data_IF_665591643037
#
_entry.id   IF_665591643037
#
_cell.length_a   1.000
_cell.length_b   1.000
_cell.length_c   1.000
_cell.angle_alpha   90.00
_cell.angle_beta   90.00
_cell.angle_gamma   90.00
#
_symmetry.space_group_name_H-M   'P 1'
#
loop_
_entity.id
_entity.type
_entity.pdbx_description
1 polymer ?
#
# COMPACT_ATOMS: atom_id res chain seq x y z
N UNK A 1 -5.19 -17.62 28.70
CA UNK A 1 -5.92 -16.79 27.13
C UNK A 1 -6.17 -15.30 27.97
N UNK A 2 -5.44 -14.78 27.50
CA UNK A 2 -6.25 -13.28 27.82
C UNK A 2 -7.03 -12.74 26.82
N UNK A 3 -7.98 -12.10 27.55
CA UNK A 3 -9.36 -11.22 26.76
C UNK A 3 -8.91 -10.33 27.08
N UNK A 4 -9.06 -9.39 25.45
CA UNK A 4 -9.20 -8.18 25.61
C UNK A 4 -10.43 -7.56 24.52
N UNK A 5 -11.16 -6.78 25.89
CA UNK A 5 -12.58 -6.26 25.19
C UNK A 5 -12.86 -4.73 24.83
N UNK A 6 -12.67 -4.57 23.34
CA UNK A 6 -12.71 -3.32 23.21
C UNK A 6 -14.34 -2.89 23.16
N UNK A 7 -15.14 -2.18 23.67
CA UNK A 7 -16.45 -1.49 23.20
C UNK A 7 -16.60 -0.57 22.61
N UNK A 8 -16.55 -0.47 21.31
CA UNK A 8 -16.95 0.75 19.86
C UNK A 8 -17.84 0.78 20.20
N UNK A 9 -18.88 0.08 20.22
CA UNK A 9 -20.26 0.54 19.97
C UNK A 9 -20.97 -0.40 21.08
N UNK A 10 -21.48 0.70 22.36
CA UNK A 10 -22.24 -0.01 23.60
C UNK A 10 -23.39 -0.74 23.61
N UNK A 11 -23.92 -0.49 22.49
CA UNK A 11 -25.16 -1.00 21.86
C UNK A 11 -25.01 -1.85 21.11
N UNK A 12 -23.75 -2.15 20.27
CA UNK A 12 -23.32 -3.28 19.28
C UNK A 12 -23.89 -4.69 19.46
N UNK A 13 -24.70 -5.24 18.51
CA UNK A 13 -24.95 -6.51 18.11
C UNK A 13 -23.99 -7.51 18.02
N UNK A 14 -22.65 -6.76 17.22
CA UNK A 14 -22.04 -8.01 16.89
C UNK A 14 -20.78 -7.71 17.50
N UNK A 15 -19.99 -8.87 17.93
CA UNK A 15 -18.75 -9.06 18.22
C UNK A 15 -17.70 -9.39 17.43
N UNK A 16 -16.49 -8.84 17.19
CA UNK A 16 -15.32 -9.30 16.41
C UNK A 16 -14.29 -9.94 16.95
N UNK A 17 -13.79 -11.19 16.95
CA UNK A 17 -13.02 -11.35 17.51
C UNK A 17 -11.59 -11.74 16.70
N UNK A 18 -10.46 -10.84 17.15
CA UNK A 18 -9.32 -11.05 16.76
C UNK A 18 -8.25 -11.92 17.34
N UNK A 19 -7.97 -13.25 16.17
CA UNK A 19 -6.94 -14.27 16.80
C UNK A 19 -5.60 -13.58 16.30
N UNK A 20 -4.89 -14.51 17.37
CA UNK A 20 -3.15 -13.98 16.87
C UNK A 20 -2.94 -12.71 16.28
N UNK A 21 -2.90 -11.46 17.31
CA UNK A 21 -3.10 -10.29 16.57
C UNK A 21 -1.47 -9.94 16.23
N UNK A 22 -1.34 -8.81 15.58
CA UNK A 22 -0.29 -8.53 15.24
C UNK A 22 1.07 -9.16 14.39
N UNK A 23 0.45 -10.06 13.60
CA UNK A 23 1.46 -10.84 12.77
C UNK A 23 1.61 -10.43 11.42
N UNK A 24 0.62 -9.95 11.12
CA UNK A 24 0.84 -9.35 9.68
C UNK A 24 2.20 -8.15 9.41
N UNK A 25 3.16 -8.40 8.57
CA UNK A 25 4.40 -7.60 8.27
C UNK A 25 3.84 -6.95 6.98
N UNK A 26 3.99 -5.48 7.26
CA UNK A 26 3.89 -4.88 6.16
C UNK A 26 4.65 -3.66 5.78
N UNK A 27 5.89 -4.07 6.33
CA UNK A 27 7.42 -3.12 5.79
C UNK A 27 8.18 -4.01 5.42
N UNK A 28 8.33 -4.27 4.07
CA UNK A 28 9.24 -4.89 2.78
C UNK A 28 10.51 -4.50 2.87
N UNK A 29 11.33 -5.49 3.08
CA UNK A 29 12.63 -5.61 2.79
C UNK A 29 13.25 -5.02 1.44
N UNK A 30 14.28 -4.32 1.14
CA UNK A 30 15.01 -3.98 -0.27
C UNK A 30 16.51 -4.07 0.53
N UNK A 31 17.15 -4.52 -0.88
CA UNK A 31 18.40 -5.11 -0.96
C UNK A 31 18.75 -4.17 -1.81
N UNK A 32 19.70 -2.93 -1.33
CA UNK A 32 20.49 -2.54 -2.50
C UNK A 32 21.48 -2.64 -2.55
N UNK A 33 22.24 -3.17 -3.99
CA UNK A 33 23.82 -3.71 -3.42
C UNK A 33 24.59 -2.46 -3.81
N UNK A 34 25.42 -1.84 -2.42
CA UNK A 34 26.34 -0.26 -2.14
C UNK A 34 26.64 0.44 -3.61
N UNK A 35 27.80 -0.75 -4.25
CA UNK A 35 28.28 -0.85 -5.65
C UNK A 35 27.57 0.17 -6.75
N UNK A 36 25.93 -0.04 -6.90
CA UNK A 36 25.45 0.25 -7.74
C UNK A 36 24.34 1.68 -7.47
N UNK A 37 24.60 1.93 -6.06
CA UNK A 37 24.15 2.98 -5.89
C UNK A 37 25.00 4.18 -5.21
N UNK A 38 25.67 5.28 -5.65
CA UNK A 38 25.88 5.76 -4.59
C UNK A 38 25.42 6.87 -4.01
N UNK A 39 24.03 6.70 -3.65
CA UNK A 39 23.22 7.61 -3.41
C UNK A 39 21.97 7.13 -2.58
N UNK A 40 21.86 7.17 -1.24
CA UNK A 40 20.44 7.51 -0.89
C UNK A 40 19.74 6.13 -0.46
N UNK A 41 20.15 5.00 -0.21
CA UNK A 41 19.28 4.33 0.69
C UNK A 41 18.68 4.98 2.07
N UNK A 42 17.08 4.70 1.93
CA UNK A 42 16.10 5.45 2.89
C UNK A 42 16.36 4.67 3.77
N UNK A 43 17.61 4.90 5.15
CA UNK A 43 17.70 4.33 6.56
C UNK A 43 16.70 4.95 7.49
N UNK A 44 15.63 5.72 7.22
CA UNK A 44 14.55 6.21 8.18
C UNK A 44 14.07 5.22 8.82
N UNK A 45 13.60 5.30 10.10
CA UNK A 45 12.17 5.08 10.66
C UNK A 45 11.31 5.10 10.50
N UNK A 46 10.33 3.68 9.64
CA UNK A 46 9.02 3.55 10.00
C UNK A 46 8.19 3.83 10.73
N UNK A 47 8.94 3.47 11.69
CA UNK A 47 8.24 2.96 13.64
C UNK A 47 7.86 4.21 14.45
N UNK A 48 8.53 5.64 13.71
CA UNK A 48 8.42 6.90 14.72
C UNK A 48 7.54 7.22 13.65
N UNK A 49 6.47 7.67 14.81
CA UNK A 49 6.38 7.77 16.41
C UNK A 49 6.20 6.45 16.62
N UNK A 50 6.63 5.96 17.97
CA UNK A 50 6.46 4.68 18.31
C UNK A 50 4.78 4.52 18.58
N UNK A 51 3.89 3.77 17.72
CA UNK A 51 2.16 3.51 17.58
C UNK A 51 2.33 2.34 18.84
N UNK A 52 0.83 2.47 19.70
CA UNK A 52 0.77 1.57 20.29
C UNK A 52 0.40 -0.22 19.68
N UNK A 53 0.82 -1.56 20.36
CA UNK A 53 0.16 -2.45 19.64
C UNK A 53 -1.39 -2.81 20.05
N UNK A 54 -1.76 -2.21 20.72
CA UNK A 54 -2.95 -2.32 21.24
C UNK A 54 -2.88 -3.64 22.17
N UNK A 55 -2.34 -4.53 22.23
CA UNK A 55 -2.11 -5.40 23.64
C UNK A 55 -1.88 -4.87 24.75
N UNK A 56 -1.81 -3.86 25.37
CA UNK A 56 -1.14 -3.36 27.15
C UNK A 56 0.16 -4.10 26.96
N UNK A 57 0.68 -4.51 27.97
CA UNK A 57 1.50 -4.95 28.83
C UNK A 57 1.42 -6.54 28.80
N UNK A 58 -0.05 -7.10 27.48
CA UNK A 58 0.08 -8.53 27.72
C UNK A 58 1.21 -9.49 26.47
N UNK A 59 1.36 -10.40 26.76
CA UNK A 59 2.10 -11.43 25.71
C UNK A 59 1.37 -11.86 24.84
N UNK A 60 2.45 -11.73 23.42
CA UNK A 60 1.29 -11.89 22.05
C UNK A 60 1.05 -13.62 21.68
N UNK A 61 1.58 -14.19 22.28
CA UNK A 61 1.20 -15.47 22.35
C UNK A 61 -0.30 -16.26 22.47
N UNK A 62 -0.72 -15.74 23.48
CA UNK A 62 -2.38 -16.33 24.18
C UNK A 62 -3.36 -15.20 23.87
N UNK A 63 -3.36 -14.25 23.15
CA UNK A 63 -4.07 -12.87 23.39
C UNK A 63 -5.44 -12.75 22.06
N UNK A 64 -6.49 -13.04 22.58
CA UNK A 64 -7.66 -12.78 21.56
C UNK A 64 -8.16 -11.51 22.11
N UNK A 65 -8.61 -10.57 21.45
CA UNK A 65 -9.32 -9.35 21.19
C UNK A 65 -10.51 -9.27 20.71
N UNK A 66 -11.61 -8.89 21.29
CA UNK A 66 -12.73 -8.66 21.03
C UNK A 66 -13.44 -7.72 20.76
N UNK A 67 -14.04 -7.19 19.85
CA UNK A 67 -14.29 -5.69 19.51
C UNK A 67 -16.01 -5.96 19.24
N UNK A 68 -16.43 -5.28 20.38
CA UNK A 68 -17.83 -5.07 20.25
C UNK A 68 -18.21 -3.45 19.28
N UNK A 69 -19.24 -4.12 18.41
CA UNK A 69 -19.13 -3.22 17.60
C UNK A 69 -21.02 -3.84 16.92
N UNK A 70 -21.38 -2.19 16.13
CA UNK A 70 -22.53 -2.31 15.01
C UNK A 70 -22.66 -3.21 13.72
N UNK A 71 -23.22 -3.84 13.47
CA UNK A 71 -23.02 -4.42 12.69
C UNK A 71 -23.76 -3.70 11.26
N UNK A 72 -24.79 -3.06 11.77
CA UNK A 72 -25.20 -2.22 10.53
C UNK A 72 -24.31 -0.93 10.26
N UNK A 73 -23.44 -0.53 11.26
CA UNK A 73 -22.53 0.24 10.37
C UNK A 73 -21.09 -0.32 9.73
N UNK A 74 -20.98 -1.62 9.74
CA UNK A 74 -19.69 -2.39 9.39
C UNK A 74 -20.59 -2.38 8.09
N UNK A 75 -21.91 -3.02 7.85
CA UNK A 75 -22.65 -3.42 6.36
C UNK A 75 -22.55 -2.08 5.36
N UNK A 76 -22.81 -1.15 6.48
CA UNK A 76 -23.08 0.57 5.39
C UNK A 76 -21.56 0.79 4.94
N UNK A 77 -20.64 0.67 5.87
CA UNK A 77 -18.90 1.01 5.33
C UNK A 77 -18.13 0.35 4.54
N UNK A 78 -18.69 -1.05 4.23
CA UNK A 78 -18.08 -2.34 3.87
C UNK A 78 -18.80 -3.42 3.11
N UNK A 79 -18.75 -3.29 1.81
CA UNK A 79 -19.13 -4.14 0.69
C UNK A 79 -18.92 -5.95 1.15
N UNK A 80 -17.78 -6.18 1.84
CA UNK A 80 -17.22 -7.10 2.62
C UNK A 80 -17.96 -7.89 3.49
N UNK A 81 -17.74 -6.96 4.71
CA UNK A 81 -18.94 -6.91 6.32
C UNK A 81 -20.61 -7.05 5.68
N UNK A 82 -20.96 -6.91 4.44
CA UNK A 82 -21.85 -6.60 4.21
C UNK A 82 -22.71 -8.16 3.59
N UNK A 83 -21.38 -8.83 2.76
CA UNK A 83 -21.70 -10.19 2.29
C UNK A 83 -21.52 -11.03 3.42
N UNK A 84 -20.28 -10.70 4.20
CA UNK A 84 -20.19 -11.34 5.15
C UNK A 84 -21.21 -12.01 6.21
N UNK A 85 -22.23 -10.72 6.67
CA UNK A 85 -23.08 -10.55 7.74
C UNK A 85 -24.38 -10.63 6.78
N UNK A 86 -24.55 -10.77 5.64
CA UNK A 86 -25.73 -10.37 4.53
C UNK A 86 -26.22 -12.09 4.09
N UNK A 87 -24.95 -13.04 4.09
CA UNK A 87 -25.29 -14.44 3.61
C UNK A 87 -26.30 -15.78 4.37
N UNK A 88 -26.69 -16.02 3.66
CA UNK A 88 -27.31 -17.65 4.01
C UNK A 88 -26.89 -18.38 4.92
N UNK A 89 -26.44 -17.88 6.30
CA UNK A 89 -26.06 -18.53 7.36
C UNK A 89 -26.93 -19.55 8.92
N UNK A 90 -26.62 -20.80 9.06
CA UNK A 90 -27.24 -21.64 9.66
C UNK A 90 -27.92 -21.34 10.92
N UNK A 91 -27.57 -20.26 11.76
CA UNK A 91 -28.07 -19.12 12.68
C UNK A 91 -29.19 -18.14 12.37
N UNK A 92 -30.22 -18.00 11.96
CA UNK A 92 -31.10 -17.49 11.64
C UNK A 92 -32.25 -18.16 12.63
N UNK A 93 -31.85 -19.52 13.16
CA UNK A 93 -32.61 -20.05 14.35
C UNK A 93 -31.42 -19.78 15.58
N UNK A 94 -32.12 -17.98 16.20
CA UNK A 94 -32.25 -18.11 17.70
C UNK A 94 -32.18 -19.90 18.24
N UNK A 95 -31.21 -20.20 19.13
CA UNK A 95 -31.15 -21.86 19.60
C UNK A 95 -32.11 -21.38 21.30
N UNK A 96 -33.80 -21.06 20.71
CA UNK A 96 -34.51 -21.12 21.41
C UNK A 96 -34.70 -22.90 22.31
N UNK A 97 -33.50 -23.44 22.91
CA UNK A 97 -33.79 -24.47 23.35
C UNK A 97 -34.51 -24.53 24.55
N UNK A 98 -35.93 -24.42 24.35
CA UNK A 98 -37.41 -24.70 25.11
C UNK A 98 -37.73 -26.37 24.73
N UNK A 99 -37.73 -27.19 25.81
CA UNK A 99 -38.25 -28.66 25.84
C UNK A 99 -39.69 -28.48 25.45
N UNK A 100 -39.90 -29.54 24.08
CA UNK A 100 -41.56 -29.77 23.53
C UNK A 100 -42.13 -30.33 25.24
N UNK A 101 -43.02 -29.48 25.46
CA UNK A 101 -44.15 -29.99 26.48
C UNK A 101 -45.32 -30.22 26.02
N UNK A 102 -45.55 -31.38 25.43
CA UNK A 102 -47.00 -31.84 24.88
C UNK A 102 -47.35 -31.22 25.16
N UNK A 103 -48.49 -30.56 24.35
CA UNK A 103 -50.22 -30.13 24.96
C UNK A 103 -51.42 -30.91 24.54
N UNK A 104 -51.47 -31.84 24.91
CA UNK A 104 -53.21 -32.03 24.69
C UNK A 104 -53.65 -31.55 25.32
N UNK A 105 -55.06 -31.09 24.85
CA UNK A 105 -55.91 -29.71 25.03
C UNK A 105 -57.29 -30.42 25.71
N UNK A 106 -58.03 -29.69 26.26
CA UNK A 106 -59.06 -29.98 26.29
C UNK A 106 -60.03 -28.49 27.20
N UNK A 107 -60.96 -28.15 26.62
CA UNK A 107 -62.28 -27.02 26.89
C UNK A 107 -62.45 -26.29 27.51
N UNK A 108 -63.92 -25.72 27.10
CA UNK A 108 -64.26 -24.39 27.24
C UNK A 108 -64.81 -24.18 28.77
N UNK A 109 -64.79 -22.80 29.28
CA UNK A 109 -65.80 -22.48 30.07
C UNK A 109 -66.17 -20.68 29.79
N UNK A 110 -66.28 -20.12 29.55
CA UNK A 110 -66.96 -18.40 29.89
C UNK A 110 -67.59 -17.75 31.28
N UNK A 111 -67.09 -16.76 31.66
CA UNK A 111 -68.11 -15.89 32.32
C UNK A 111 -67.52 -15.11 33.31
N UNK A 112 -67.86 -13.40 32.84
CA UNK A 112 -68.05 -12.52 33.57
C UNK A 112 -67.70 -11.91 34.71
N UNK A 113 -67.03 -10.83 35.04
CA UNK A 113 -67.57 -9.51 35.53
C UNK A 113 -66.75 -9.77 37.29
N UNK A 114 -66.83 -7.94 37.07
CA UNK A 114 -66.82 -7.15 38.43
C UNK A 114 -65.55 -7.25 39.54
N UNK A 115 -64.49 -6.24 39.94
CA UNK A 115 -64.82 -5.78 40.79
C UNK A 115 -63.27 -4.87 41.72
N UNK A 116 -63.79 -3.45 41.97
CA UNK A 116 -61.82 -2.73 42.12
C UNK A 116 -61.60 -3.44 43.28
N UNK A 117 -60.43 -3.50 43.53
CA UNK A 117 -59.61 -2.87 45.46
C UNK A 117 -57.52 -2.64 45.16
N UNK A 118 -57.57 -1.25 45.44
CA UNK A 118 -56.34 -1.55 45.68
C UNK A 118 -55.76 -1.96 47.06
N UNK A 119 -54.61 -2.58 47.34
CA UNK A 119 -53.79 -2.82 48.26
C UNK A 119 -52.56 -2.89 48.01
N UNK A 120 -51.58 -1.78 48.92
CA UNK A 120 -50.04 -1.25 48.34
C UNK A 120 -49.25 -2.64 48.81
N UNK A 121 -48.47 -2.30 48.34
CA UNK A 121 -46.97 -2.27 49.49
C UNK A 121 -46.56 -3.64 49.97
N UNK A 122 -45.63 -4.58 49.84
CA UNK A 122 -44.28 -5.24 50.61
C UNK A 122 -43.62 -5.69 49.91
N UNK A 123 -42.89 -5.72 48.77
CA UNK A 123 -41.93 -6.81 48.43
C UNK A 123 -40.45 -6.14 48.65
N UNK A 124 -39.82 -7.64 49.45
CA UNK A 124 -38.72 -7.60 50.28
C UNK A 124 -37.39 -7.92 49.28
N UNK A 125 -36.70 -7.19 49.32
CA UNK A 125 -35.67 -7.63 48.27
C UNK A 125 -34.35 -8.28 49.02
N UNK A 126 -34.12 -9.52 49.00
CA UNK A 126 -33.33 -10.43 49.27
C UNK A 126 -33.14 -11.50 49.54
N UNK A 127 -33.21 -12.20 48.09
CA UNK A 127 -32.55 -13.58 47.74
C UNK A 127 -31.69 -13.38 46.71
N UNK A 128 -30.42 -14.64 46.40
CA UNK A 128 -29.34 -14.11 45.57
C UNK A 128 -29.72 -15.43 44.09
N UNK A 129 -30.22 -14.51 43.50
CA UNK A 129 -30.35 -15.34 42.03
C UNK A 129 -29.13 -16.42 41.77
N UNK A 130 -28.82 -17.61 41.51
CA UNK A 130 -27.87 -18.25 41.22
C UNK A 130 -27.80 -18.08 39.46
N UNK A 131 -26.42 -17.18 39.07
CA UNK A 131 -25.63 -17.17 37.87
C UNK A 131 -26.30 -18.09 36.82
N UNK A 132 -26.69 -18.11 36.34
CA UNK A 132 -27.00 -18.40 35.15
C UNK A 132 -26.61 -17.93 33.88
N UNK A 133 -25.49 -18.81 33.35
CA UNK A 133 -25.00 -18.02 32.21
C UNK A 133 -25.62 -17.59 31.08
N UNK A 134 -25.18 -16.60 31.29
CA UNK A 134 -26.08 -15.50 30.59
C UNK A 134 -25.66 -15.44 29.14
N UNK A 135 -26.61 -16.21 27.96
CA UNK A 135 -26.31 -16.44 26.35
C UNK A 135 -25.79 -15.04 25.84
N UNK A 136 -24.76 -15.10 25.77
CA UNK A 136 -24.18 -13.75 24.84
C UNK A 136 -25.03 -13.11 23.68
N UNK A 137 -26.14 -12.74 23.31
CA UNK A 137 -27.50 -12.30 22.58
C UNK A 137 -26.56 -11.39 21.25
N UNK A 138 -25.38 -12.01 21.13
CA UNK A 138 -24.24 -11.10 20.19
C UNK A 138 -24.19 -11.92 18.96
N UNK A 139 -23.80 -11.70 17.92
CA UNK A 139 -23.27 -12.49 17.17
C UNK A 139 -21.95 -12.26 16.66
N UNK A 140 -21.08 -13.66 16.62
CA UNK A 140 -19.81 -13.35 16.71
C UNK A 140 -19.50 -13.28 15.00
N UNK A 141 -18.47 -13.11 14.53
CA UNK A 141 -17.43 -13.48 13.65
C UNK A 141 -15.85 -13.26 14.02
N UNK A 142 -15.25 -13.81 13.43
CA UNK A 142 -13.67 -13.76 13.21
C UNK A 142 -12.42 -13.04 12.64
N UNK A 143 -11.48 -12.74 13.02
CA UNK A 143 -10.44 -12.31 11.65
C UNK A 143 -8.80 -12.76 12.49
N UNK A 144 -7.54 -12.85 11.86
CA UNK A 144 -6.54 -12.98 12.31
C UNK A 144 -5.61 -12.44 12.20
N UNK A 145 -4.75 -12.08 12.84
CA UNK A 145 -3.28 -11.71 12.43
C UNK A 145 -3.18 -10.19 12.27
N UNK A 146 -4.48 -9.17 12.15
CA UNK A 146 -4.00 -7.89 11.86
C UNK A 146 -3.59 -7.58 13.26
N UNK A 147 -2.72 -6.21 12.75
CA UNK A 147 -2.41 -5.11 14.09
C UNK A 147 -3.56 -5.07 14.84
N UNK A 148 -3.93 -4.97 15.92
CA UNK A 148 -4.78 -5.01 16.87
C UNK A 148 -5.52 -3.12 17.02
N UNK A 149 -4.22 -2.33 17.13
CA UNK A 149 -4.65 -1.02 17.27
C UNK A 149 -5.21 -0.17 16.00
N UNK A 150 -3.94 -0.36 14.41
CA UNK A 150 -4.82 -0.43 13.27
C UNK A 150 -6.43 -0.89 13.06
N UNK A 151 -6.41 -2.24 13.42
CA UNK A 151 -7.73 -2.88 13.38
C UNK A 151 -9.25 -2.28 14.13
N UNK A 152 -8.73 -1.67 15.52
CA UNK A 152 -9.64 -0.85 16.24
C UNK A 152 -9.53 0.33 15.68
N UNK A 153 -8.34 1.39 15.05
CA UNK A 153 -8.79 2.63 14.67
C UNK A 153 -9.61 2.25 12.87
N UNK A 154 -9.63 1.73 12.38
CA UNK A 154 -10.46 1.65 11.56
C UNK A 154 -11.98 1.12 11.82
N UNK A 155 -12.54 0.18 12.91
CA UNK A 155 -13.67 0.06 12.81
C UNK A 155 -13.99 1.22 14.26
N UNK A 156 -13.45 1.95 15.01
CA UNK A 156 -13.68 3.36 15.35
C UNK A 156 -14.25 4.12 14.36
N UNK A 157 -13.67 4.52 13.36
CA UNK A 157 -14.01 5.28 11.97
C UNK A 157 -15.01 4.85 11.02
N UNK A 158 -15.64 3.57 11.18
CA UNK A 158 -16.55 3.09 10.61
C UNK A 158 -17.45 3.39 11.52
N UNK A 159 -17.80 3.69 12.80
CA UNK A 159 -18.81 3.90 13.66
C UNK A 159 -18.37 5.33 14.11
N UNK A 160 -17.64 6.01 13.26
CA UNK A 160 -17.87 7.44 13.63
C UNK A 160 -17.00 8.44 14.34
N UNK A 161 -16.54 7.86 15.44
CA UNK A 161 -15.47 8.33 16.78
C UNK A 161 -14.12 8.93 16.38
N UNK A 162 -14.13 9.70 15.15
CA UNK A 162 -13.11 10.20 14.92
C UNK A 162 -12.10 11.19 15.80
N UNK A 163 -12.88 11.83 16.87
CA UNK A 163 -11.95 12.09 18.05
C UNK A 163 -11.08 11.29 18.41
N UNK A 164 -11.15 9.76 18.61
CA UNK A 164 -10.02 8.88 19.24
C UNK A 164 -8.97 8.34 18.70
N UNK A 165 -8.97 9.35 17.41
CA UNK A 165 -8.11 9.23 16.42
C UNK A 165 -6.55 9.41 16.67
N UNK A 166 -5.26 8.93 16.52
CA UNK A 166 -4.11 9.56 17.03
C UNK A 166 -3.70 10.14 16.06
N UNK A 167 -3.02 11.32 16.46
CA UNK A 167 -2.82 12.90 15.75
C UNK A 167 -1.78 12.74 15.13
N UNK A 168 -0.78 11.65 15.25
CA UNK A 168 0.62 11.56 14.60
C UNK A 168 0.38 9.73 14.72
N UNK A 169 0.60 9.18 13.51
CA UNK A 169 1.09 8.17 12.89
C UNK A 169 2.26 7.39 12.28
N UNK A 170 3.02 6.30 13.13
CA UNK A 170 4.17 6.21 11.78
C UNK A 170 3.70 5.14 10.67
N UNK A 171 4.57 5.50 9.65
CA UNK A 171 4.33 5.12 8.13
C UNK A 171 4.14 3.25 8.48
N UNK A 172 4.33 2.52 9.33
CA UNK A 172 4.12 1.25 9.31
C UNK A 172 2.36 1.53 9.90
N UNK A 173 2.38 2.16 10.75
CA UNK A 173 1.14 1.97 11.24
C UNK A 173 0.08 2.69 10.50
N UNK A 174 0.45 3.51 9.37
CA UNK A 174 -0.45 4.08 8.36
C UNK A 174 -0.75 2.90 7.60
N UNK A 175 0.45 2.47 7.11
CA UNK A 175 0.50 1.38 6.09
C UNK A 175 -0.27 -0.21 6.50
N UNK A 176 -0.50 -0.38 7.61
CA UNK A 176 -1.40 -1.56 8.46
C UNK A 176 -2.82 -1.04 8.33
N UNK A 177 -3.17 0.40 8.66
CA UNK A 177 -4.74 0.60 8.18
C UNK A 177 -5.20 0.58 7.07
N UNK A 178 -4.32 1.35 5.73
CA UNK A 178 -4.47 1.21 4.55
C UNK A 178 -4.57 -0.43 4.18
N UNK A 179 -3.66 -1.37 4.47
CA UNK A 179 -4.10 -2.72 4.31
C UNK A 179 -5.66 -3.35 4.61
N UNK A 180 -5.82 -2.80 6.09
CA UNK A 180 -7.32 -3.20 6.79
C UNK A 180 -8.20 -2.92 5.80
N UNK A 181 -8.13 -0.97 5.53
CA UNK A 181 -8.98 -0.84 4.74
C UNK A 181 -9.53 -0.90 3.43
N UNK A 182 -8.10 -1.66 2.61
CA UNK A 182 -8.50 -2.14 1.41
C UNK A 182 -9.01 -3.39 1.29
N UNK A 183 -8.66 -4.19 2.38
CA UNK A 183 -8.52 -5.83 2.39
C UNK A 183 -10.76 -5.67 2.76
N UNK A 184 -10.78 -5.10 3.51
CA UNK A 184 -12.43 -4.74 3.51
C UNK A 184 -13.37 -3.77 2.85
N UNK A 185 -12.68 -3.38 1.96
CA UNK A 185 -12.92 -2.29 0.72
C UNK A 185 -14.21 -1.37 1.69
N UNK A 186 -13.28 -0.50 2.79
CA UNK A 186 -13.86 0.20 3.66
C UNK A 186 -13.17 1.51 3.26
N UNK A 187 -12.46 1.59 2.34
CA UNK A 187 -10.84 2.88 2.17
C UNK A 187 -11.71 4.23 1.91
N UNK A 188 -13.03 4.58 1.54
CA UNK A 188 -13.81 5.54 1.62
C UNK A 188 -14.08 6.10 3.06
N UNK A 189 -14.39 5.56 3.78
CA UNK A 189 -14.80 5.72 5.09
C UNK A 189 -13.96 5.65 5.96
N UNK A 190 -12.71 5.54 5.78
CA UNK A 190 -11.23 5.80 5.91
C UNK A 190 -10.48 7.20 5.67
N UNK A 191 -10.96 7.33 4.41
CA UNK A 191 -10.06 8.92 3.61
C UNK A 191 -10.16 9.80 4.25
N UNK A 192 -10.99 10.30 5.14
CA UNK A 192 -10.71 11.58 5.86
C UNK A 192 -9.36 11.46 6.98
N UNK A 193 -9.65 10.45 7.25
CA UNK A 193 -8.50 10.08 8.50
C UNK A 193 -7.26 9.65 7.58
N UNK A 194 -6.93 9.38 6.74
CA UNK A 194 -5.73 9.14 5.79
C UNK A 194 -5.23 10.48 5.25
N UNK A 195 -6.24 11.50 4.71
CA UNK A 195 -5.69 12.70 4.39
C UNK A 195 -5.23 13.60 5.32
N UNK A 196 -5.63 13.56 6.84
CA UNK A 196 -5.18 14.47 7.91
C UNK A 196 -3.13 13.96 7.80
N UNK A 197 -3.60 12.37 8.53
CA UNK A 197 -2.09 11.56 8.34
C UNK A 197 -1.12 11.71 7.24
N UNK A 198 -1.33 11.87 5.91
CA UNK A 198 -1.04 12.53 4.68
C UNK A 198 -0.30 13.88 5.26
N UNK A 199 -0.93 14.84 5.38
CA UNK A 199 -0.81 16.17 5.37
C UNK A 199 -0.04 16.07 6.65
N UNK A 200 0.38 15.74 7.97
CA UNK A 200 0.90 15.83 8.87
C UNK A 200 2.28 14.80 8.93
N UNK A 201 2.28 13.42 8.10
CA UNK A 201 3.62 13.15 7.53
C UNK A 201 4.21 14.12 6.06
N UNK A 202 5.28 15.26 6.98
CA UNK A 202 6.21 15.75 6.20
C UNK A 202 7.34 15.39 5.22
N UNK A 203 7.68 14.21 6.10
CA UNK A 203 8.95 13.49 5.45
C UNK A 203 8.40 12.06 4.12
N UNK A 204 7.84 13.31 3.00
CA UNK A 204 7.51 12.27 2.21
C UNK A 204 8.88 11.61 1.29
N UNK A 205 9.04 10.83 1.21
CA UNK A 205 10.70 9.59 0.40
C UNK A 205 10.59 11.06 -0.96
N UNK A 206 12.28 11.06 -0.61
CA UNK A 206 12.59 11.28 -1.82
C UNK A 206 13.73 10.40 -2.95
N UNK A 207 14.07 9.17 -2.52
CA UNK A 207 14.78 8.22 -3.04
C UNK A 207 13.83 6.89 -2.90
N UNK A 208 13.76 6.16 -4.08
CA UNK A 208 13.17 4.31 -3.64
C UNK A 208 13.89 3.96 -2.97
N UNK A 209 12.86 3.24 -2.01
CA UNK A 209 13.24 2.19 -0.52
C UNK A 209 12.35 1.70 0.02
N UNK A 210 12.09 1.16 1.11
CA UNK A 210 10.84 0.70 2.00
C UNK A 210 9.76 1.38 2.04
N UNK A 211 10.48 2.92 2.37
CA UNK A 211 9.13 3.99 2.69
C UNK A 211 8.76 4.38 1.08
N UNK A 212 9.17 4.19 0.25
CA UNK A 212 8.28 5.05 -0.88
C UNK A 212 7.52 3.56 -1.43
N UNK A 213 8.13 2.44 -1.19
CA UNK A 213 7.12 1.56 -1.51
C UNK A 213 5.90 1.19 -0.92
N UNK A 214 6.09 1.76 0.93
CA UNK A 214 4.64 1.78 1.25
C UNK A 214 4.26 2.94 1.43
N UNK A 215 4.39 4.04 1.06
CA UNK A 215 3.66 5.40 0.38
C UNK A 215 3.14 5.12 -0.87
N UNK A 216 3.89 4.04 -1.69
CA UNK A 216 3.30 3.97 -2.93
C UNK A 216 1.85 2.97 -2.99
N UNK A 217 1.74 1.73 -2.06
CA UNK A 217 0.46 0.96 -1.77
C UNK A 217 -0.45 1.96 -0.50
N UNK A 218 -0.06 3.22 0.47
CA UNK A 218 -0.43 4.09 1.06
C UNK A 218 -1.78 4.97 -0.37
N UNK A 219 -1.09 5.34 -1.08
CA UNK A 219 -1.58 6.22 -2.00
C UNK A 219 -2.20 5.49 -3.09
N UNK A 220 -1.74 4.67 -3.19
CA UNK A 220 -2.79 3.83 -4.17
C UNK A 220 -3.85 3.52 -3.68
N UNK A 221 -4.25 2.84 -2.22
CA UNK A 221 -5.21 2.15 -1.86
C UNK A 221 -6.71 3.90 -1.27
N UNK A 222 -5.53 4.39 -0.74
CA UNK A 222 -6.55 5.98 -0.43
C UNK A 222 -6.61 6.67 -1.65
N UNK A 223 -6.53 6.48 -2.78
CA UNK A 223 -6.72 7.12 -3.81
C UNK A 223 -5.97 8.59 -4.04
N UNK A 224 -4.35 9.05 -3.79
CA UNK A 224 -3.99 9.87 -3.62
C UNK A 224 -2.70 10.68 -5.18
N UNK A 225 -3.51 10.88 -5.95
CA UNK A 225 -2.79 10.94 -6.92
C UNK A 225 -1.68 11.77 -7.03
N UNK A 226 -1.10 12.47 -6.16
CA UNK A 226 0.21 13.02 -6.69
C UNK A 226 1.15 11.95 -5.55
N UNK A 227 1.14 12.14 -4.38
CA UNK A 227 1.79 11.37 -4.36
C UNK A 227 1.91 9.51 -4.56
N UNK A 228 1.11 9.20 -5.40
CA UNK A 228 1.02 8.25 -6.23
C UNK A 228 2.31 8.32 -7.20
N UNK A 229 1.96 9.10 -8.10
CA UNK A 229 2.33 9.67 -8.94
C UNK A 229 4.33 9.81 -8.82
N UNK A 230 4.20 10.44 -7.37
CA UNK A 230 5.77 10.95 -7.06
C UNK A 230 6.66 9.35 -6.57
N UNK A 231 5.66 8.11 -5.94
CA UNK A 231 6.02 7.09 -5.84
C UNK A 231 6.71 6.25 -6.85
N UNK A 232 5.51 6.29 -7.91
CA UNK A 232 5.72 5.43 -8.71
C UNK A 232 6.71 5.97 -9.71
N UNK A 233 6.76 7.28 -9.84
CA UNK A 233 8.26 7.92 -10.46
C UNK A 233 9.76 7.30 -10.16
N UNK A 234 9.62 7.17 -8.34
CA UNK A 234 11.01 7.04 -7.86
C UNK A 234 11.14 4.93 -8.09
N UNK A 235 9.98 4.93 -8.41
CA UNK A 235 10.17 3.06 -8.91
C UNK A 235 10.70 2.67 -9.92
N UNK A 236 9.68 3.40 -10.94
CA UNK A 236 10.42 3.85 -12.50
C UNK A 236 11.39 4.01 -12.17
N UNK A 237 11.86 5.07 -11.45
CA UNK A 237 13.72 5.39 -12.17
C UNK A 237 14.58 5.03 -11.36
N UNK A 238 14.58 4.49 -10.51
CA UNK A 238 15.61 4.02 -9.00
C UNK A 238 15.53 2.68 -9.19
N UNK A 239 13.95 2.00 -8.96
CA UNK A 239 14.02 0.92 -8.74
C UNK A 239 14.94 -0.05 -9.36
N UNK A 240 15.21 -1.18 -8.72
CA UNK A 240 15.71 -2.52 -9.44
C UNK A 240 15.20 -3.54 -9.70
N UNK A 241 15.97 -4.66 -10.09
CA UNK A 241 15.04 -6.07 -9.72
C UNK A 241 14.08 -6.25 -8.92
N UNK A 242 12.91 -6.70 -8.98
CA UNK A 242 11.66 -7.42 -8.19
C UNK A 242 12.49 -8.16 -7.24
N UNK A 243 13.68 -9.00 -7.20
CA UNK A 243 14.39 -10.20 -7.03
C UNK A 243 14.66 -9.36 -5.65
N UNK A 244 14.83 -8.59 -5.46
CA UNK A 244 15.67 -7.50 -4.71
C UNK A 244 14.50 -6.76 -3.62
N UNK A 245 13.41 -7.31 -3.85
CA UNK A 245 12.50 -6.86 -3.06
C UNK A 245 11.52 -7.96 -2.27
N UNK A 246 11.56 -7.97 -0.64
CA UNK A 246 10.44 -8.82 -0.52
C UNK A 246 9.22 -8.41 0.25
N UNK A 247 8.37 -8.26 -0.14
CA UNK A 247 6.79 -7.37 0.16
C UNK A 247 6.27 -7.73 1.49
N UNK A 248 6.64 -9.35 1.79
CA UNK A 248 5.83 -9.69 2.73
C UNK A 248 3.94 -9.69 2.71
N UNK A 249 3.45 -9.52 3.77
CA UNK A 249 2.10 -9.19 3.43
C UNK A 249 1.77 -7.95 3.03
N UNK A 250 2.64 -7.09 2.41
CA UNK A 250 2.33 -5.86 1.64
C UNK A 250 1.42 -6.39 0.30
N UNK A 251 -0.04 -5.87 0.02
CA UNK A 251 -0.24 -6.08 -1.27
C UNK A 251 -0.01 -5.19 -2.68
N UNK A 252 1.54 -5.14 -2.89
CA UNK A 252 2.06 -3.64 -3.51
C UNK A 252 2.58 -4.65 -5.10
N UNK A 253 2.70 -5.73 -5.12
CA UNK A 253 3.38 -6.65 -6.09
C UNK A 253 3.19 -6.11 -7.39
N UNK A 254 1.82 -6.52 -7.96
CA UNK A 254 0.96 -5.69 -9.18
C UNK A 254 1.37 -4.31 -9.53
N UNK A 255 0.95 -3.33 -8.15
CA UNK A 255 1.88 -2.05 -8.67
C UNK A 255 3.40 -1.77 -8.79
N UNK A 256 4.72 -2.92 -8.68
CA UNK A 256 5.39 -2.89 -8.60
C UNK A 256 6.00 -3.42 -9.90
N UNK A 257 5.31 -4.84 -10.12
CA UNK A 257 5.59 -5.33 -11.72
C UNK A 257 5.41 -4.26 -12.66
N UNK A 258 4.13 -3.43 -12.99
CA UNK A 258 3.96 -2.78 -13.62
C UNK A 258 4.58 -1.20 -13.76
N UNK A 259 5.60 -1.06 -12.65
CA UNK A 259 6.48 0.01 -12.48
C UNK A 259 7.43 -0.63 -13.17
N UNK A 260 8.02 -1.67 -12.87
CA UNK A 260 9.58 -3.14 -13.22
C UNK A 260 9.31 -2.91 -15.31
N UNK A 261 8.04 -3.25 -15.27
CA UNK A 261 7.40 -3.18 -16.70
C UNK A 261 7.91 -2.01 -17.49
N UNK A 262 7.40 -0.95 -16.98
CA UNK A 262 7.58 0.43 -17.56
C UNK A 262 8.92 1.12 -17.27
N UNK A 263 10.20 0.45 -16.17
CA UNK A 263 11.20 0.91 -16.37
C UNK A 263 12.29 0.13 -17.49
N UNK A 264 11.54 -1.16 -17.72
CA UNK A 264 12.63 -1.88 -18.88
C UNK A 264 12.47 -1.25 -20.52
N UNK A 265 10.95 -1.19 -20.36
CA UNK A 265 10.33 -0.33 -21.27
C UNK A 265 11.14 0.62 -21.65
N UNK A 266 11.09 1.88 -20.69
CA UNK A 266 11.97 2.88 -20.99
C UNK A 266 13.81 3.10 -21.05
N UNK A 267 14.26 2.02 -20.77
CA UNK A 267 15.61 1.48 -20.59
C UNK A 267 15.96 1.52 -21.91
N UNK A 268 14.95 0.32 -22.42
CA UNK A 268 14.95 -0.15 -23.52
C UNK A 268 14.66 0.46 -24.76
N UNK A 269 14.21 1.24 -24.93
CA UNK A 269 13.89 2.52 -25.39
C UNK A 269 15.63 4.04 -25.98
N UNK A 270 16.04 3.90 -24.50
CA UNK A 270 17.16 5.10 -24.39
C UNK A 270 18.23 4.27 -25.34
N UNK A 271 18.79 2.72 -24.72
CA UNK A 271 19.27 1.94 -25.28
C UNK A 271 19.62 1.86 -26.70
N UNK A 272 18.23 1.59 -27.14
CA UNK A 272 18.09 1.49 -28.78
C UNK A 272 18.27 2.66 -29.80
N UNK A 273 17.43 4.20 -29.00
CA UNK A 273 17.91 5.17 -29.75
C UNK A 273 19.38 5.31 -30.08
N UNK A 274 20.03 5.35 -28.91
CA UNK A 274 21.56 5.30 -29.17
C UNK A 274 22.05 4.18 -30.00
N UNK A 275 21.65 3.43 -30.23
CA UNK A 275 21.96 2.11 -30.93
C UNK A 275 21.68 2.77 -33.12
N UNK A 276 20.61 3.90 -32.86
CA UNK A 276 20.22 4.10 -33.98
C UNK A 276 21.14 5.27 -33.96
N UNK A 277 21.55 5.89 -33.24
CA UNK A 277 22.22 7.21 -33.55
C UNK A 277 23.52 6.62 -33.96
N UNK A 278 24.13 5.66 -33.31
CA UNK A 278 25.58 4.82 -33.56
C UNK A 278 25.45 4.55 -35.43
N UNK A 279 24.15 3.78 -35.86
CA UNK A 279 23.65 3.31 -37.25
C UNK A 279 23.66 4.81 -38.24
N UNK A 280 23.37 5.74 -37.49
CA UNK A 280 23.19 7.27 -38.31
C UNK A 280 24.73 7.37 -38.63
N UNK A 281 25.27 7.52 -37.69
CA UNK A 281 27.05 8.34 -37.73
C UNK A 281 27.48 7.43 -38.97
N UNK A 282 27.50 5.75 -38.68
CA UNK A 282 28.60 5.01 -39.82
C UNK A 282 27.84 5.07 -41.10
N UNK A 283 26.48 5.25 -41.57
CA UNK A 283 26.01 5.67 -42.96
C UNK A 283 25.92 7.31 -43.48
N UNK A 284 26.72 7.98 -42.74
CA UNK A 284 26.53 9.46 -42.97
C UNK A 284 25.54 9.96 -43.11
N UNK A 285 24.12 9.17 -42.14
CA UNK A 285 22.76 9.95 -42.38
C UNK A 285 23.05 10.90 -40.81
N UNK A 286 23.95 11.04 -39.78
CA UNK A 286 24.01 12.24 -38.55
C UNK A 286 25.29 12.54 -38.74
N UNK A 287 25.71 13.78 -38.66
CA UNK A 287 27.34 14.40 -38.33
C UNK A 287 27.46 15.34 -39.97
N UNK A 288 28.47 16.49 -39.20
CA UNK A 288 28.52 17.47 -40.37
C UNK A 288 29.46 17.38 -40.73
N UNK A 289 30.45 15.95 -40.79
CA UNK A 289 31.61 15.74 -41.98
C UNK A 289 32.33 14.26 -41.31
N UNK A 290 33.21 13.68 -42.61
CA UNK A 290 33.43 12.29 -42.17
C UNK A 290 34.40 12.67 -40.59
N UNK A 291 35.42 13.03 -40.46
CA UNK A 291 36.52 13.38 -39.24
C UNK A 291 35.13 13.51 -38.10
N UNK A 292 34.09 14.27 -37.90
CA UNK A 292 33.20 14.31 -37.03
C UNK A 292 32.22 12.98 -36.88
N UNK A 293 31.99 12.74 -37.39
CA UNK A 293 31.50 11.30 -37.08
C UNK A 293 32.57 10.06 -37.05
N UNK A 294 33.53 10.04 -37.23
CA UNK A 294 34.82 9.11 -36.82
C UNK A 294 34.93 9.45 -35.10
N UNK A 295 35.15 10.63 -35.03
CA UNK A 295 35.38 11.34 -33.74
C UNK A 295 33.66 10.59 -32.52
N UNK A 296 32.42 11.01 -32.91
CA UNK A 296 31.53 10.36 -32.22
C UNK A 296 31.49 9.10 -32.26
N UNK A 297 31.50 8.07 -33.36
CA UNK A 297 31.35 6.52 -33.56
C UNK A 297 32.47 6.19 -32.20
N UNK A 298 33.79 6.97 -32.22
CA UNK A 298 35.30 6.57 -31.55
C UNK A 298 34.33 7.08 -29.84
N UNK A 299 34.28 8.10 -29.30
CA UNK A 299 33.52 8.38 -28.24
C UNK A 299 32.44 7.63 -27.56
N UNK A 300 31.17 7.11 -28.69
CA UNK A 300 30.09 6.03 -28.62
C UNK A 300 31.35 4.42 -28.21
N UNK A 301 31.89 4.17 -28.83
CA UNK A 301 32.41 2.79 -28.33
C UNK A 301 32.68 3.05 -26.89
N UNK A 302 33.77 3.92 -26.92
CA UNK A 302 34.92 3.71 -25.77
C UNK A 302 33.61 4.02 -24.52
N UNK A 303 32.34 5.30 -24.34
CA UNK A 303 31.50 4.62 -23.29
C UNK A 303 29.92 3.70 -23.58
N UNK A 304 30.15 2.95 -24.50
CA UNK A 304 29.76 1.46 -24.26
C UNK A 304 30.38 0.81 -23.62
N UNK A 305 31.66 0.65 -23.92
CA UNK A 305 32.77 -0.35 -23.45
C UNK A 305 33.08 -0.03 -21.43
N UNK A 306 33.06 1.19 -21.48
CA UNK A 306 32.69 1.31 -19.95
C UNK A 306 30.97 1.26 -19.22
N UNK A 307 30.65 1.46 -20.17
CA UNK A 307 29.05 1.30 -19.44
C UNK A 307 28.38 0.01 -20.21
N UNK A 308 28.51 -1.43 -20.32
CA UNK A 308 28.50 -2.49 -20.79
C UNK A 308 26.59 -2.41 -21.12
N UNK A 309 26.56 -2.19 -19.88
CA UNK A 309 24.69 -1.68 -19.98
C UNK A 309 23.78 -0.98 -21.04
N UNK A 310 25.00 -0.04 -21.88
CA UNK A 310 24.27 0.37 -22.77
C UNK A 310 23.72 0.04 -23.97
N UNK A 311 24.50 -1.29 -24.20
CA UNK A 311 24.76 -2.01 -25.34
C UNK A 311 23.48 -2.99 -24.99
N UNK A 312 22.86 -3.51 -26.29
CA UNK A 312 21.65 -5.07 -26.31
C UNK A 312 22.40 -5.98 -26.35
N UNK A 313 22.67 -6.02 -25.73
CA UNK A 313 22.89 -8.30 -25.52
C UNK A 313 21.73 -9.07 -25.83
N UNK A 314 21.77 -9.88 -27.12
CA UNK A 314 21.13 -10.82 -27.69
C UNK A 314 20.79 -11.78 -26.24
N UNK A 315 19.49 -11.89 -25.96
CA UNK A 315 19.11 -13.12 -25.03
C UNK A 315 19.60 -13.27 -23.22
N UNK A 316 20.20 -12.38 -22.77
CA UNK A 316 20.91 -12.12 -21.62
C UNK A 316 19.93 -10.62 -20.47
N UNK A 317 18.95 -10.73 -20.29
CA UNK A 317 18.03 -9.31 -19.39
C UNK A 317 18.84 -8.69 -18.51
N UNK A 318 20.11 -8.44 -18.89
CA UNK A 318 20.71 -7.24 -18.25
C UNK A 318 20.25 -5.46 -18.07
N UNK A 319 18.38 -5.45 -18.70
CA UNK A 319 18.00 -4.76 -17.95
C UNK A 319 16.89 -4.54 -16.74
N UNK A 320 17.00 -5.76 -16.15
CA UNK A 320 16.78 -6.23 -14.66
C UNK A 320 17.83 -5.64 -13.78
N UNK A 321 18.71 -5.07 -13.50
CA UNK A 321 19.60 -5.05 -12.63
C UNK A 321 19.45 -3.67 -12.87
N UNK A 322 19.69 -2.79 -13.68
CA UNK A 322 20.14 -1.55 -13.92
C UNK A 322 18.71 -0.55 -14.14
N UNK A 323 19.04 0.81 -13.07
CA UNK A 323 18.19 1.99 -12.84
C UNK A 323 18.18 2.75 -13.92
N UNK A 324 16.68 3.24 -14.29
CA UNK A 324 16.73 4.33 -15.44
C UNK A 324 17.85 5.37 -14.70
N UNK A 325 17.77 5.81 -14.00
CA UNK A 325 18.61 6.57 -13.36
C UNK A 325 20.66 6.48 -13.83
N UNK A 326 20.36 5.43 -14.10
CA UNK A 326 22.02 4.87 -13.89
C UNK A 326 22.29 5.06 -15.22
N UNK A 327 21.29 4.40 -16.48
CA UNK A 327 21.39 4.79 -18.36
C UNK A 327 21.69 5.95 -18.45
N UNK A 328 20.12 7.12 -17.53
CA UNK A 328 20.72 8.51 -18.02
C UNK A 328 21.67 9.08 -17.57
N UNK A 329 22.50 8.74 -16.49
CA UNK A 329 23.52 9.54 -15.95
C UNK A 329 24.92 8.87 -16.94
N UNK A 330 24.77 7.35 -17.34
CA UNK A 330 25.66 7.45 -18.17
C UNK A 330 25.67 7.75 -19.87
N UNK A 331 24.79 8.01 -20.24
CA UNK A 331 24.44 9.15 -21.28
C UNK A 331 25.12 10.02 -20.68
N UNK A 332 24.32 11.01 -19.89
CA UNK A 332 24.99 12.30 -19.89
C UNK A 332 26.31 12.46 -19.26
N UNK A 333 27.15 11.08 -18.88
CA UNK A 333 28.53 11.49 -19.15
C UNK A 333 29.12 11.27 -19.88
N UNK A 334 28.95 10.97 -21.11
CA UNK A 334 30.11 11.20 -22.47
C UNK A 334 30.09 12.63 -22.54
N UNK A 335 31.56 12.48 -22.27
CA UNK A 335 31.73 13.93 -22.06
C UNK A 335 31.84 15.14 -23.73
N UNK A 336 32.10 15.91 -23.45
CA UNK A 336 31.95 17.15 -24.37
C UNK A 336 33.28 16.18 -25.41
N UNK A 337 33.50 16.23 -27.10
CA UNK A 337 34.67 15.94 -27.71
C UNK A 337 34.59 17.32 -28.48
N UNK A 338 35.93 17.97 -27.37
CA UNK A 338 36.12 19.12 -27.47
C UNK A 338 37.50 18.74 -28.45
N UNK A 339 37.20 19.18 -29.82
CA UNK A 339 37.96 19.18 -30.94
C UNK A 339 37.75 20.60 -32.01
N UNK A 340 39.17 21.26 -32.64
CA UNK A 340 39.01 22.27 -33.36
C UNK A 340 39.40 21.11 -34.57
N UNK A 341 38.42 21.79 -35.61
CA UNK A 341 38.98 21.18 -36.71
C UNK A 341 39.45 22.24 -38.06
N UNK A 342 41.40 21.67 -37.59
CA UNK A 342 42.17 22.94 -38.10
C UNK A 342 41.57 23.80 -39.77
N UNK A 343 40.82 22.97 -40.44
CA UNK A 343 40.44 23.34 -41.37
C UNK A 343 38.64 24.25 -41.50
N UNK A 344 38.58 24.56 -40.00
CA UNK A 344 37.26 25.23 -39.86
C UNK A 344 37.87 26.60 -40.08
N UNK A 345 37.02 27.52 -40.41
CA UNK A 345 37.12 29.58 -40.57
C UNK A 345 36.84 29.88 -39.26
N UNK A 346 35.97 29.49 -38.39
CA UNK A 346 35.59 29.45 -37.13
C UNK A 346 36.52 29.26 -35.93
N UNK A 347 37.39 29.61 -35.08
CA UNK A 347 38.29 28.99 -34.04
C UNK A 347 37.14 28.41 -33.07
N UNK A 348 36.14 28.01 -32.91
CA UNK A 348 35.37 27.20 -31.87
C UNK A 348 35.50 25.76 -31.77
N UNK A 349 35.53 25.71 -30.72
CA UNK A 349 35.65 23.93 -30.41
C UNK A 349 34.47 23.36 -31.20
N UNK A 350 34.34 22.40 -31.77
CA UNK A 350 33.53 21.43 -32.42
C UNK A 350 31.87 20.96 -31.74
N UNK A 351 30.61 21.16 -31.98
CA UNK A 351 29.62 21.17 -31.22
C UNK A 351 28.75 19.59 -31.02
N UNK A 352 29.09 19.12 -32.26
CA UNK A 352 28.53 17.88 -32.27
C UNK A 352 28.32 16.86 -31.11
N UNK A 353 27.56 16.77 -30.04
CA UNK A 353 27.77 15.58 -29.19
C UNK A 353 26.61 14.74 -29.48
N UNK A 354 27.06 13.36 -28.65
CA UNK A 354 25.59 12.00 -28.67
C UNK A 354 25.06 12.76 -27.58
N UNK A 355 25.56 13.10 -26.35
CA UNK A 355 24.85 13.38 -25.64
C UNK A 355 23.27 14.92 -25.39
N UNK A 356 23.28 15.59 -26.75
CA UNK A 356 22.48 16.61 -27.15
C UNK A 356 21.95 15.86 -28.09
N UNK A 357 22.02 14.81 -28.84
CA UNK A 357 21.56 14.08 -29.63
C UNK A 357 20.36 13.03 -28.48
N UNK A 358 20.98 12.45 -27.72
CA UNK A 358 19.89 11.53 -26.65
C UNK A 358 19.19 12.75 -25.66
N UNK A 359 19.03 13.78 -25.49
CA UNK A 359 18.52 14.99 -24.98
C UNK A 359 16.94 14.66 -25.03
N UNK A 360 16.29 14.76 -26.14
CA UNK A 360 14.97 14.58 -26.38
C UNK A 360 14.76 13.49 -25.95
N UNK A 361 14.92 12.54 -26.61
CA UNK A 361 14.79 11.08 -25.93
C UNK A 361 14.25 10.98 -24.55
N UNK A 362 15.31 11.64 -23.63
CA UNK A 362 15.52 11.47 -22.61
C UNK A 362 14.93 12.19 -21.88
N UNK A 363 14.11 13.73 -22.01
CA UNK A 363 12.82 14.23 -21.91
C UNK A 363 11.78 13.63 -21.76
N UNK A 364 11.31 13.14 -23.27
CA UNK A 364 10.52 12.77 -23.73
C UNK A 364 10.15 11.08 -22.61
N UNK A 365 11.12 10.35 -22.21
CA UNK A 365 10.92 9.67 -21.51
C UNK A 365 11.07 9.71 -20.21
N UNK A 366 11.47 10.68 -19.84
CA UNK A 366 11.20 11.63 -18.16
C UNK A 366 9.85 11.91 -18.18
N UNK A 367 9.29 12.63 -19.07
CA UNK A 367 8.06 13.04 -19.38
C UNK A 367 7.07 11.63 -19.37
N UNK A 368 6.92 10.88 -20.17
CA UNK A 368 6.14 10.17 -19.69
C UNK A 368 6.18 8.91 -18.68
N UNK A 369 7.33 8.70 -17.31
CA UNK A 369 7.44 8.04 -16.43
C UNK A 369 6.67 9.32 -15.22
N UNK A 370 6.18 10.30 -16.15
CA UNK A 370 5.33 11.82 -15.04
C UNK A 370 4.14 11.26 -15.26
N UNK A 371 3.74 10.90 -16.46
CA UNK A 371 2.22 11.26 -16.85
C UNK A 371 1.48 9.51 -16.49
N UNK A 372 2.29 8.71 -15.26
CA UNK A 372 1.34 7.91 -14.73
C UNK A 372 0.13 8.32 -14.06
N UNK A 373 -0.66 7.93 -14.18
CA UNK A 373 -1.97 8.33 -13.57
C UNK A 373 -2.39 6.96 -12.44
N UNK A 374 -2.72 7.49 -11.47
CA UNK A 374 -3.51 6.27 -10.57
C UNK A 374 -4.58 5.53 -10.91
N UNK A 375 -5.19 6.28 -12.00
CA UNK A 375 -6.75 5.24 -12.73
C UNK A 375 -5.92 4.59 -13.99
N UNK A 376 -4.57 4.50 -14.22
CA UNK A 376 -3.77 3.17 -14.36
C UNK A 376 -3.77 1.96 -14.15
N UNK A 377 -4.03 1.99 -12.41
CA UNK A 377 -4.25 1.30 -11.58
C UNK A 377 -5.54 0.37 -10.95
N UNK A 378 -6.43 -0.09 -12.00
CA UNK A 378 -7.79 -0.46 -11.67
C UNK A 378 -7.58 -1.10 -9.90
N UNK A 379 -8.99 -0.31 -8.84
CA UNK A 379 -9.28 -2.05 -7.98
C UNK A 379 -10.35 -2.62 -8.50
#
# INVERSE_FOLDING_TARGET
>A
MTLIMHNIDPSGDLVVVLKKPNTYRVIPEVWINDEETRGHVDRADVETPKMPTGLGDSDVQMTEIEFRVSSKHLKLASVVFDKMLSGPWKEANCTSSLPASEAEGQDMMELTEYADTSIGSTFDLSLPIPAVPVASNYWEISTTGWHAHAFRVVLEVIHGQLRKLPEKVSLEFFTHVAVIANYYHCTEAVSLAARFWRMWNKDIPTSYGKRSIMWLYISWAFFMPTTFSNMLGLAVKDGLDLFNITTHDLPVATVLETAEAKRKKAILRLVTELAEIERKLIYGQLGCSQKCRSMMIGSLALEKQKNPHLVLKGGNDCSSRISLSRVIHAVNSFGPIEWIDPASRFNGAHMCNVTQLMQPVIESVLQETKLLQLSDFKK
#
